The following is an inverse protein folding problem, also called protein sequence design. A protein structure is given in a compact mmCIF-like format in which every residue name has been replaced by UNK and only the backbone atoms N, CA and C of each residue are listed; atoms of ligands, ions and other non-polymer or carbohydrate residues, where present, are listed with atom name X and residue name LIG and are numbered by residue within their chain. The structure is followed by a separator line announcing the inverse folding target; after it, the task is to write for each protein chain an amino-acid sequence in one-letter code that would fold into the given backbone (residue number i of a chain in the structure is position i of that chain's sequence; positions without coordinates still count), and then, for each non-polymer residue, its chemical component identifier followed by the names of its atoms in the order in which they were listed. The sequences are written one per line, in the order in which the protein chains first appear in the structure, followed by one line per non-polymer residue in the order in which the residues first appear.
data_IF_032319997924
#
_entry.id   IF_032319997924
#
_cell.length_a   1.000
_cell.length_b   1.000
_cell.length_c   1.000
_cell.angle_alpha   90.00
_cell.angle_beta   90.00
_cell.angle_gamma   90.00
#
_symmetry.space_group_name_H-M   'P 1'
#
loop_
_entity.id
_entity.type
_entity.pdbx_description
1 polymer ?
#
# COMPACT_ATOMS: atom_id res chain seq x y z
N UNK A 1 -26.32 20.81 13.03
CA UNK A 1 -24.74 20.97 13.66
C UNK A 1 -24.63 19.29 14.21
N UNK A 2 -23.48 18.97 13.22
CA UNK A 2 -23.85 16.79 13.69
C UNK A 2 -22.68 16.94 14.99
N UNK A 3 -23.78 16.06 15.81
CA UNK A 3 -22.82 15.74 16.96
C UNK A 3 -21.48 14.85 17.11
N UNK A 4 -20.71 15.04 18.16
CA UNK A 4 -19.06 14.58 17.59
C UNK A 4 -19.48 13.61 18.78
N UNK A 5 -19.40 12.45 18.44
CA UNK A 5 -19.14 11.65 19.39
C UNK A 5 -17.92 11.64 20.11
N UNK A 6 -17.49 11.12 21.68
CA UNK A 6 -16.15 11.20 22.09
C UNK A 6 -15.64 9.95 22.63
N UNK A 7 -14.22 9.30 21.64
CA UNK A 7 -14.21 8.28 21.93
C UNK A 7 -12.37 8.05 23.24
N UNK A 8 -12.87 7.20 24.04
CA UNK A 8 -11.88 7.04 25.10
C UNK A 8 -11.48 5.61 25.04
N UNK A 9 -10.27 5.69 25.44
CA UNK A 9 -9.42 4.05 25.25
C UNK A 9 -8.34 4.11 26.01
N UNK A 10 -7.76 2.49 26.32
CA UNK A 10 -6.33 3.14 27.38
C UNK A 10 -4.97 1.97 25.64
N UNK A 11 -4.46 2.94 26.25
CA UNK A 11 -3.08 2.71 25.49
C UNK A 11 -1.95 2.40 26.58
N UNK A 12 -0.89 1.82 26.28
CA UNK A 12 0.27 1.20 26.88
C UNK A 12 1.13 2.65 27.29
N UNK A 13 1.44 2.78 28.00
CA UNK A 13 2.78 3.95 28.63
C UNK A 13 3.30 4.71 27.17
N UNK A 14 4.27 3.92 26.69
CA UNK A 14 4.87 3.74 25.36
C UNK A 14 4.43 4.82 24.22
N UNK A 15 3.10 4.10 24.10
CA UNK A 15 2.09 4.57 23.25
C UNK A 15 1.61 6.04 23.29
N UNK A 16 1.10 6.17 24.55
CA UNK A 16 0.67 7.74 25.30
C UNK A 16 1.58 8.53 25.21
N UNK A 17 3.29 7.95 25.26
CA UNK A 17 4.33 9.01 24.85
C UNK A 17 4.74 9.52 23.31
N UNK A 18 4.42 8.58 22.77
CA UNK A 18 4.74 8.52 21.05
C UNK A 18 3.83 9.46 20.90
N UNK A 19 2.20 9.41 21.15
CA UNK A 19 1.49 10.35 20.55
C UNK A 19 1.35 11.57 21.01
N UNK A 20 2.03 11.61 21.94
CA UNK A 20 2.28 12.58 23.15
C UNK A 20 3.48 13.62 22.23
N UNK A 21 4.47 13.09 21.34
CA UNK A 21 5.12 13.96 20.99
C UNK A 21 5.33 13.97 19.96
N UNK A 22 4.44 13.31 18.98
CA UNK A 22 3.95 13.41 17.63
C UNK A 22 3.34 14.42 17.59
N UNK A 23 1.97 14.64 18.31
CA UNK A 23 1.50 15.82 18.60
C UNK A 23 2.23 16.87 18.60
N UNK A 24 2.98 17.13 19.66
CA UNK A 24 3.91 18.46 20.12
C UNK A 24 4.97 18.92 18.67
N UNK A 25 5.62 17.60 18.10
CA UNK A 25 6.16 17.82 16.84
C UNK A 25 5.61 18.31 15.42
N UNK A 26 3.95 18.60 15.62
CA UNK A 26 3.24 18.80 14.68
C UNK A 26 2.60 20.15 14.49
N UNK A 27 2.87 20.43 16.28
CA UNK A 27 2.52 21.79 16.51
C UNK A 27 0.76 21.83 17.07
N UNK A 28 0.12 20.51 17.11
CA UNK A 28 -1.32 20.30 17.26
C UNK A 28 -1.90 19.38 18.46
N UNK A 29 -2.88 19.67 18.57
CA UNK A 29 -3.66 19.21 20.34
C UNK A 29 -3.63 17.65 20.02
N UNK A 30 -3.31 16.76 20.93
CA UNK A 30 -3.01 15.57 20.45
C UNK A 30 -4.49 14.91 20.21
N UNK A 31 -6.03 15.13 20.85
CA UNK A 31 -6.92 15.15 20.14
C UNK A 31 -7.04 14.96 18.85
N UNK A 32 -6.47 16.27 17.80
CA UNK A 32 -6.43 16.33 16.58
C UNK A 32 -5.22 15.53 15.62
N UNK A 33 -4.78 15.32 16.34
CA UNK A 33 -3.44 14.13 15.72
C UNK A 33 -4.57 12.49 16.06
N UNK A 34 -5.10 12.59 17.17
CA UNK A 34 -5.26 10.92 16.95
C UNK A 34 -6.46 10.87 16.13
N UNK A 35 -7.44 11.89 16.35
CA UNK A 35 -8.83 12.15 15.61
C UNK A 35 -8.02 12.01 13.77
N UNK A 36 -7.09 12.55 13.52
CA UNK A 36 -6.57 12.35 11.89
C UNK A 36 -6.40 10.87 11.60
N UNK A 37 -4.95 10.40 12.54
CA UNK A 37 -5.11 8.99 12.40
C UNK A 37 -6.39 8.00 12.45
N UNK A 38 -7.53 8.13 13.10
CA UNK A 38 -8.63 7.77 12.95
C UNK A 38 -9.44 7.56 11.67
N UNK A 39 -9.96 8.80 11.65
CA UNK A 39 -10.50 9.23 10.07
C UNK A 39 -9.46 8.55 9.23
N UNK A 40 -8.06 8.78 9.00
CA UNK A 40 -7.63 8.32 8.00
C UNK A 40 -7.35 6.56 7.57
N UNK A 41 -7.46 6.07 8.96
CA UNK A 41 -8.03 4.94 8.86
C UNK A 41 -8.98 4.37 8.56
N UNK A 42 -9.86 5.28 9.07
CA UNK A 42 -11.31 4.91 8.60
C UNK A 42 -11.85 4.83 7.00
N UNK A 43 -11.00 6.16 6.27
CA UNK A 43 -11.27 5.82 4.78
C UNK A 43 -9.97 4.73 4.27
N UNK A 44 -9.10 4.38 4.22
CA UNK A 44 -8.68 3.20 3.94
C UNK A 44 -9.24 2.17 4.20
N UNK A 45 -10.15 1.63 4.91
CA UNK A 45 -11.07 0.67 5.40
C UNK A 45 -12.58 0.88 4.64
N UNK A 46 -13.03 2.53 4.63
CA UNK A 46 -14.46 2.17 4.33
C UNK A 46 -14.45 2.72 2.50
N UNK A 47 -13.78 3.32 2.06
CA UNK A 47 -13.44 3.91 0.86
C UNK A 47 -13.56 3.28 -0.56
N UNK A 48 -12.76 1.82 0.35
CA UNK A 48 -12.51 0.66 -0.65
C UNK A 48 -14.07 0.10 -1.12
N UNK A 49 -15.20 0.58 -0.71
CA UNK A 49 -16.79 0.58 -0.65
C UNK A 49 -17.27 1.24 -2.76
N UNK A 50 -16.89 1.94 -1.98
CA UNK A 50 -17.50 3.19 -2.97
C UNK A 50 -16.07 2.97 -4.13
N UNK A 51 -15.34 2.49 -4.11
CA UNK A 51 -14.51 2.52 -5.25
C UNK A 51 -14.80 1.87 -6.31
N UNK A 52 -15.07 2.80 -7.51
CA UNK A 52 -15.52 2.08 -9.09
C UNK A 52 -14.34 1.08 -9.51
N UNK A 53 -15.03 0.15 -9.72
CA UNK A 53 -13.86 -1.12 -9.73
C UNK A 53 -12.82 -1.59 -10.87
N UNK A 54 -12.90 0.12 -11.89
CA UNK A 54 -11.81 0.71 -12.25
C UNK A 54 -10.24 1.39 -11.72
N UNK A 55 -10.63 1.61 -10.22
CA UNK A 55 -10.14 2.58 -9.27
C UNK A 55 -9.47 1.67 -8.48
N UNK A 56 -9.86 -0.28 -8.26
CA UNK A 56 -9.34 -1.09 -7.42
C UNK A 56 -8.15 -1.41 -8.03
N UNK A 57 -7.07 -1.60 -6.37
CA UNK A 57 -5.81 -1.51 -6.47
C UNK A 57 -5.10 -2.57 -7.44
N UNK A 58 -5.79 -3.77 -7.28
CA UNK A 58 -5.41 -5.08 -7.77
C UNK A 58 -5.77 -5.04 -9.10
N UNK A 59 -6.49 -4.68 -9.19
CA UNK A 59 -6.73 -4.24 -11.07
C UNK A 59 -6.22 -3.67 -11.70
N UNK A 60 -6.23 -2.49 -11.22
CA UNK A 60 -5.23 -1.09 -11.77
C UNK A 60 -3.90 -2.05 -12.10
N UNK A 61 -3.21 -3.08 -10.39
CA UNK A 61 -1.77 -3.37 -11.05
C UNK A 61 -1.65 -4.42 -11.80
N UNK A 62 -2.92 -5.29 -12.39
CA UNK A 62 -2.78 -6.03 -13.17
C UNK A 62 -2.68 -5.69 -14.70
N UNK A 63 -3.44 -4.57 -14.93
CA UNK A 63 -3.76 -3.82 -16.26
C UNK A 63 -2.69 -3.42 -16.42
N UNK A 64 -1.80 -2.82 -15.69
CA UNK A 64 -0.30 -2.41 -15.72
C UNK A 64 1.03 -2.87 -15.93
N UNK A 65 0.44 -3.87 -15.70
CA UNK A 65 2.04 -5.23 -15.90
C UNK A 65 1.23 -5.95 -17.11
N UNK A 66 0.25 -5.74 -17.42
CA UNK A 66 -0.21 -6.54 -18.81
C UNK A 66 -0.15 -5.44 -20.04
N UNK A 67 -0.08 -4.38 -19.87
CA UNK A 67 -0.15 -2.89 -20.45
C UNK A 67 1.64 -3.00 -20.72
N UNK A 68 2.41 -2.97 -19.72
CA UNK A 68 3.65 -3.02 -20.14
C UNK A 68 4.28 -3.89 -20.61
N UNK A 69 4.19 -4.83 -20.10
CA UNK A 69 4.22 -6.60 -21.55
C UNK A 69 3.89 -6.46 -22.68
N UNK A 70 2.75 -5.78 -22.99
CA UNK A 70 2.29 -5.99 -24.27
C UNK A 70 2.93 -4.90 -24.84
N UNK A 71 3.52 -3.36 -24.30
CA UNK A 71 4.03 -2.33 -24.85
C UNK A 71 5.83 -2.78 -25.22
N UNK A 72 6.33 -3.63 -24.08
CA UNK A 72 7.74 -4.17 -24.53
C UNK A 72 7.83 -5.46 -25.27
N UNK A 73 6.94 -5.70 -25.70
CA UNK A 73 6.45 -7.25 -26.72
C UNK A 73 6.63 -6.54 -27.86
N UNK A 74 5.72 -5.42 -28.20
CA UNK A 74 5.85 -4.41 -29.33
C UNK A 74 7.10 -4.00 -29.97
N UNK A 75 8.14 -3.74 -29.25
CA UNK A 75 9.13 -2.52 -28.78
C UNK A 75 10.22 -3.27 -30.24
N UNK A 76 10.34 -2.71 -31.30
CA UNK A 76 11.21 -3.00 -31.93
C UNK A 76 13.06 -3.47 -31.26
N UNK A 77 13.27 -3.08 -29.92
CA UNK A 77 14.37 -4.02 -29.48
C UNK A 77 13.77 -4.96 -28.70
N UNK A 78 14.40 -5.94 -28.87
CA UNK A 78 14.10 -7.34 -28.44
C UNK A 78 14.71 -7.55 -27.13
N UNK A 79 15.88 -6.66 -26.44
CA UNK A 79 16.27 -7.05 -25.08
C UNK A 79 15.96 -6.01 -24.54
N UNK A 80 15.16 -4.94 -24.66
CA UNK A 80 14.37 -4.04 -23.49
C UNK A 80 13.32 -4.52 -22.74
N UNK A 81 12.63 -5.63 -23.05
CA UNK A 81 11.44 -6.73 -22.17
C UNK A 81 12.32 -6.87 -20.83
N UNK A 82 13.62 -8.11 -21.09
CA UNK A 82 14.47 -8.49 -20.31
C UNK A 82 15.18 -7.63 -19.19
N UNK A 83 15.76 -6.21 -20.08
CA UNK A 83 16.13 -5.64 -19.48
C UNK A 83 15.51 -4.55 -18.41
N UNK A 84 13.89 -3.98 -18.87
CA UNK A 84 13.12 -3.87 -17.82
C UNK A 84 12.82 -5.10 -16.74
N UNK A 85 12.93 -5.79 -16.96
CA UNK A 85 12.37 -6.96 -15.58
C UNK A 85 13.09 -7.09 -14.93
N UNK A 86 14.70 -6.97 -15.03
CA UNK A 86 16.11 -6.91 -14.35
C UNK A 86 16.19 -6.26 -13.46
N UNK A 87 16.08 -4.53 -14.59
CA UNK A 87 15.87 -3.47 -13.51
C UNK A 87 15.00 -3.25 -12.48
N UNK A 88 13.60 -3.67 -12.88
CA UNK A 88 12.35 -4.12 -11.92
C UNK A 88 12.89 -4.74 -10.62
N UNK A 89 13.62 -5.82 -10.85
CA UNK A 89 13.84 -7.15 -9.84
C UNK A 89 15.03 -5.94 -8.67
N UNK A 90 16.04 -5.27 -9.44
CA UNK A 90 17.05 -4.74 -8.74
C UNK A 90 16.41 -3.78 -7.86
N UNK A 91 14.83 -3.13 -7.78
CA UNK A 91 14.22 -2.07 -7.43
C UNK A 91 13.59 -2.20 -6.15
N UNK A 92 12.86 -3.78 -6.84
CA UNK A 92 12.75 -4.19 -5.45
C UNK A 92 13.50 -5.17 -4.44
N UNK A 93 14.52 -5.36 -4.42
CA UNK A 93 15.48 -5.54 -3.90
C UNK A 93 15.88 -4.82 -3.22
N UNK A 94 16.26 -3.51 -3.47
CA UNK A 94 16.70 -2.47 -3.10
C UNK A 94 15.85 -1.45 -1.93
N UNK A 95 14.09 -1.83 -2.28
CA UNK A 95 13.19 -1.10 -1.22
C UNK A 95 13.10 -2.83 -0.34
N UNK A 96 13.88 -3.58 -0.14
CA UNK A 96 13.44 -4.85 0.73
C UNK A 96 12.22 -5.47 0.28
N UNK A 97 11.71 -5.18 -0.53
CA UNK A 97 10.17 -6.03 -1.13
C UNK A 97 10.51 -7.37 -1.88
N UNK A 98 11.07 -8.18 -1.28
CA UNK A 98 11.86 -9.75 -1.80
C UNK A 98 10.49 -9.77 -2.57
N UNK A 99 11.08 -10.65 -3.93
CA UNK A 99 9.94 -11.59 -4.64
C UNK A 99 9.54 -12.93 -3.82
N UNK A 100 8.83 -13.07 -3.39
CA UNK A 100 8.33 -14.28 -2.68
C UNK A 100 8.15 -15.07 -3.88
N UNK A 101 9.09 -15.88 -4.59
CA UNK A 101 9.05 -17.25 -5.41
C UNK A 101 8.58 -18.16 -4.55
N UNK A 102 7.09 -17.92 -4.70
CA UNK A 102 6.42 -19.20 -4.27
C UNK A 102 5.20 -19.61 -4.98
N UNK A 103 5.49 -19.52 -6.30
CA UNK A 103 4.80 -20.10 -7.42
C UNK A 103 4.79 -21.73 -7.25
N UNK A 104 3.75 -21.88 -6.16
CA UNK A 104 3.46 -23.80 -6.31
C UNK A 104 3.80 -24.24 -7.15
N UNK A 105 4.41 -24.98 -7.38
CA UNK A 105 4.06 -26.56 -9.22
C UNK A 105 4.76 -27.57 -8.30
N UNK A 106 3.78 -27.90 -6.78
CA UNK A 106 4.21 -30.15 -6.97
C UNK A 106 3.37 -30.67 -7.83
N UNK A 107 4.25 -31.01 -9.19
CA UNK A 107 3.68 -31.57 -10.11
C UNK A 107 3.32 -33.15 -9.48
N UNK A 108 1.98 -33.20 -9.56
CA UNK A 108 1.62 -34.72 -8.80
C UNK A 108 1.07 -35.33 -10.05
N UNK A 109 2.29 -36.04 -10.68
CA UNK A 109 2.63 -37.58 -11.48
C UNK A 109 3.74 -38.44 -11.00
N UNK A 110 3.62 -39.51 -10.75
CA UNK A 110 2.44 -40.73 -10.95
C UNK A 110 2.68 -41.72 -9.72
#
# INVERSE_FOLDING_TARGET
MTRQDRLQTFVSLPVSNWVRQSAADQGESVSVFIRDLIIAAWHRDNETKDRPTALDPARQNVFISVALDALLAGHPDPTLRETTHEAYRRRLERLGLALSTNMGGHSHEA
#
